data_IF_180045434835
#
_entry.id   IF_180045434835
#
_cell.length_a   1.000
_cell.length_b   1.000
_cell.length_c   1.000
_cell.angle_alpha   90.00
_cell.angle_beta   90.00
_cell.angle_gamma   90.00
#
_symmetry.space_group_name_H-M   'P 1'
#
loop_
_entity.id
_entity.type
_entity.pdbx_description
1 polymer ?
#
# COMPACT_ATOMS: atom_id res chain seq x y z
N UNK A 1 14.72 -59.56 29.11
CA UNK A 1 15.15 -58.40 30.18
C UNK A 1 15.32 -58.08 28.20
N UNK A 2 16.42 -58.62 27.58
CA UNK A 2 16.91 -57.99 25.81
C UNK A 2 15.81 -57.21 25.50
N UNK A 3 14.47 -57.83 25.25
CA UNK A 3 13.04 -57.39 24.10
C UNK A 3 12.43 -55.97 24.83
N UNK A 4 12.41 -56.03 26.16
CA UNK A 4 12.36 -54.44 26.75
C UNK A 4 13.37 -53.30 26.57
N UNK A 5 14.88 -53.70 26.57
CA UNK A 5 15.59 -52.56 26.19
C UNK A 5 15.65 -52.33 24.76
N UNK A 6 15.17 -53.04 23.90
CA UNK A 6 15.01 -52.48 22.54
C UNK A 6 14.51 -52.00 22.18
N UNK A 7 13.26 -51.99 22.87
CA UNK A 7 11.74 -51.56 22.85
C UNK A 7 12.03 -49.92 23.00
N UNK A 8 12.91 -49.64 24.64
CA UNK A 8 13.22 -48.66 25.00
C UNK A 8 13.68 -47.62 23.71
N UNK A 9 14.83 -48.20 23.70
CA UNK A 9 15.73 -48.13 22.74
C UNK A 9 15.02 -47.20 21.19
N UNK A 10 13.87 -48.05 20.91
CA UNK A 10 13.10 -47.68 19.68
C UNK A 10 12.47 -46.65 19.84
N UNK A 11 12.11 -46.60 20.96
CA UNK A 11 10.91 -45.20 21.46
C UNK A 11 11.64 -43.85 21.71
N UNK A 12 12.56 -44.14 22.43
CA UNK A 12 13.68 -42.90 22.37
C UNK A 12 14.30 -42.45 21.24
N UNK A 13 14.28 -43.29 20.07
CA UNK A 13 14.92 -42.64 18.91
C UNK A 13 13.51 -42.23 18.47
N UNK A 14 12.32 -42.74 18.11
CA UNK A 14 11.24 -42.11 17.48
C UNK A 14 10.64 -40.53 18.38
N UNK A 15 10.79 -40.57 19.48
CA UNK A 15 10.67 -39.47 20.10
C UNK A 15 11.68 -37.98 20.11
N UNK A 16 13.29 -38.75 19.49
CA UNK A 16 14.03 -37.38 19.27
C UNK A 16 14.11 -37.08 17.64
N UNK A 17 13.57 -38.34 16.74
CA UNK A 17 13.43 -38.03 15.30
C UNK A 17 11.80 -37.19 14.93
N UNK A 18 11.15 -37.30 16.01
CA UNK A 18 9.81 -36.68 15.91
C UNK A 18 10.09 -34.77 16.68
N UNK A 19 11.01 -35.12 17.27
CA UNK A 19 11.66 -33.53 17.83
C UNK A 19 12.47 -33.08 16.78
N UNK A 20 12.75 -33.61 16.33
CA UNK A 20 14.05 -32.92 15.08
C UNK A 20 12.94 -32.74 14.11
N UNK A 21 12.35 -32.99 13.26
CA UNK A 21 10.80 -32.14 12.90
C UNK A 21 10.63 -30.97 13.09
N UNK A 22 10.17 -30.72 14.17
CA UNK A 22 9.62 -29.57 14.81
C UNK A 22 10.49 -28.22 14.43
N UNK A 23 12.17 -28.85 14.33
CA UNK A 23 13.36 -27.84 13.69
C UNK A 23 13.01 -27.30 12.74
N UNK A 24 12.87 -28.04 11.35
CA UNK A 24 13.24 -28.18 10.10
C UNK A 24 12.34 -26.35 9.44
N UNK A 25 11.93 -25.91 10.26
CA UNK A 25 11.28 -24.03 10.05
C UNK A 25 12.44 -23.64 10.22
N UNK A 26 13.32 -23.77 9.06
CA UNK A 26 14.67 -22.72 9.52
C UNK A 26 13.79 -21.41 8.95
N UNK A 27 13.27 -20.46 9.58
CA UNK A 27 12.77 -19.15 8.46
C UNK A 27 14.13 -18.36 7.99
N UNK A 28 14.38 -18.62 6.35
CA UNK A 28 14.85 -18.08 5.39
C UNK A 28 14.88 -16.99 5.33
N UNK A 29 15.47 -16.26 6.54
CA UNK A 29 15.80 -14.52 6.89
C UNK A 29 15.92 -13.87 5.65
N UNK A 30 17.24 -14.46 4.88
CA UNK A 30 17.77 -13.85 3.86
C UNK A 30 16.38 -14.05 2.35
N UNK A 31 15.61 -14.73 2.35
CA UNK A 31 14.40 -14.50 1.64
C UNK A 31 13.56 -12.63 1.74
N UNK A 32 13.46 -12.82 3.28
CA UNK A 32 12.37 -11.62 3.72
C UNK A 32 13.13 -10.31 3.68
N UNK A 33 14.22 -9.71 3.60
CA UNK A 33 15.03 -8.61 3.32
C UNK A 33 14.73 -8.56 1.70
N UNK A 34 14.81 -9.14 0.67
CA UNK A 34 14.58 -9.12 -0.76
C UNK A 34 12.94 -8.39 -0.78
N UNK A 35 12.68 -8.95 -0.31
CA UNK A 35 10.91 -8.56 -0.12
C UNK A 35 10.42 -6.67 0.31
N UNK A 36 11.87 -6.91 1.33
CA UNK A 36 11.33 -5.76 2.15
C UNK A 36 11.92 -4.42 1.64
N UNK A 37 12.74 -4.67 0.29
CA UNK A 37 13.30 -3.66 -0.16
C UNK A 37 12.33 -2.69 -0.79
N UNK A 38 11.86 -1.41 0.00
CA UNK A 38 11.02 -0.89 -0.25
C UNK A 38 11.71 -0.02 -1.44
N UNK A 39 11.59 -0.77 -2.64
CA UNK A 39 11.61 0.53 -3.46
C UNK A 39 10.71 1.43 -4.07
N UNK A 40 11.53 2.31 -4.60
CA UNK A 40 10.93 3.71 -4.76
C UNK A 40 9.60 3.71 -5.72
N UNK A 41 9.03 2.72 -5.50
CA UNK A 41 7.89 2.54 -6.85
C UNK A 41 6.54 3.21 -5.93
N UNK A 42 5.51 3.98 -6.66
CA UNK A 42 4.56 3.49 -6.26
C UNK A 42 3.76 2.41 -5.68
N UNK A 43 2.71 2.80 -4.37
CA UNK A 43 2.43 1.47 -3.96
C UNK A 43 0.57 1.43 -5.52
N UNK A 44 0.61 2.74 -5.82
CA UNK A 44 -1.09 2.89 -6.49
C UNK A 44 -0.23 4.04 -8.00
N UNK A 45 -0.82 3.94 -8.68
CA UNK A 45 -0.86 4.67 -10.35
C UNK A 45 -1.89 4.26 -10.55
N UNK A 46 -2.44 5.81 -11.35
CA UNK A 46 -3.58 6.01 -11.96
C UNK A 46 -3.31 6.99 -13.12
N UNK A 47 -3.94 6.62 -14.19
CA UNK A 47 -4.11 7.94 -15.44
C UNK A 47 -5.50 8.23 -16.16
N UNK A 48 -5.50 9.45 -16.25
CA UNK A 48 -6.75 10.10 -16.66
C UNK A 48 -7.13 10.37 -15.49
N UNK A 49 -7.11 10.28 -14.23
CA UNK A 49 -8.06 10.32 -13.32
C UNK A 49 -8.92 11.44 -13.38
N UNK A 50 -10.07 11.03 -12.73
CA UNK A 50 -11.57 11.88 -12.43
C UNK A 50 -12.43 11.69 -11.41
N UNK A 51 -12.17 12.83 -10.58
CA UNK A 51 -12.85 12.38 -9.27
C UNK A 51 -13.67 13.28 -9.15
N UNK A 52 -15.18 12.69 -9.28
CA UNK A 52 -16.20 13.62 -8.93
C UNK A 52 -16.56 13.92 -7.26
N UNK A 53 -16.56 15.12 -6.92
CA UNK A 53 -17.66 15.16 -5.31
C UNK A 53 -18.56 15.80 -5.56
N UNK A 54 -19.54 15.19 -5.12
CA UNK A 54 -21.25 15.49 -4.73
C UNK A 54 -21.78 15.34 -3.69
N UNK A 55 -22.46 16.56 -3.27
CA UNK A 55 -23.20 15.90 -1.93
C UNK A 55 -24.65 16.51 -2.48
N UNK A 56 -25.75 15.99 -1.34
CA UNK A 56 -27.05 16.24 -2.18
C UNK A 56 -27.60 15.79 -3.31
N UNK A 57 -26.68 14.82 -3.91
CA UNK A 57 -27.22 14.06 -5.14
C UNK A 57 -26.58 14.86 -6.37
N UNK A 58 -25.99 16.76 -5.84
CA UNK A 58 -25.62 17.30 -6.71
C UNK A 58 -24.27 17.33 -6.97
N UNK A 59 -23.04 17.42 -7.94
CA UNK A 59 -22.00 17.71 -8.11
C UNK A 59 -21.31 19.20 -8.05
N UNK A 60 -20.83 19.32 -6.94
CA UNK A 60 -20.00 20.36 -6.69
C UNK A 60 -18.28 20.69 -6.87
N UNK A 61 -17.55 19.89 -7.43
CA UNK A 61 -16.68 19.38 -7.72
C UNK A 61 -16.42 18.57 -8.60
N UNK A 62 -15.24 18.61 -9.98
CA UNK A 62 -15.07 17.87 -11.05
C UNK A 62 -13.32 18.02 -10.88
N UNK A 63 -12.97 16.64 -10.12
CA UNK A 63 -11.03 16.75 -10.72
C UNK A 63 -10.48 15.83 -11.26
N UNK A 64 -9.59 16.65 -12.45
CA UNK A 64 -8.98 16.21 -13.33
C UNK A 64 -7.68 16.04 -13.04
N UNK A 65 -6.90 14.88 -13.62
CA UNK A 65 -5.47 14.67 -13.39
C UNK A 65 -4.91 13.90 -14.65
N UNK A 66 -3.70 14.34 -15.79
CA UNK A 66 -2.96 12.98 -16.10
C UNK A 66 -2.56 12.07 -15.55
N UNK A 67 -2.03 11.87 -14.26
CA UNK A 67 -1.59 10.63 -13.87
C UNK A 67 -1.29 11.24 -12.23
N UNK A 68 -1.46 10.19 -11.58
CA UNK A 68 -1.41 10.36 -10.01
C UNK A 68 -0.56 9.17 -9.42
N UNK A 69 0.07 9.29 -8.27
CA UNK A 69 1.06 8.00 -7.85
C UNK A 69 0.81 8.51 -6.35
N UNK A 70 0.58 7.14 -5.91
CA UNK A 70 0.49 6.89 -4.48
C UNK A 70 1.29 6.27 -3.66
N UNK A 71 2.55 7.10 -2.70
CA UNK A 71 3.69 6.24 -2.00
C UNK A 71 3.60 5.54 -0.55
N UNK A 72 3.13 4.59 -0.72
CA UNK A 72 3.45 4.28 1.49
C UNK A 72 4.83 4.52 2.09
N UNK A 73 4.66 4.27 3.00
CA UNK A 73 5.94 4.12 4.36
C UNK A 73 6.04 4.92 5.21
N UNK A 74 6.83 5.44 5.91
CA UNK A 74 6.99 5.62 7.04
C UNK A 74 6.78 7.51 6.58
N UNK A 75 6.28 7.90 5.39
CA UNK A 75 6.07 9.50 5.09
C UNK A 75 4.96 9.30 4.17
N UNK A 76 4.01 8.66 4.07
CA UNK A 76 3.12 8.87 2.79
C UNK A 76 2.40 9.51 2.37
N UNK A 77 2.50 9.42 0.93
CA UNK A 77 2.47 11.02 0.27
C UNK A 77 1.74 10.34 -1.23
N UNK A 78 0.75 11.66 -2.04
CA UNK A 78 -0.15 11.31 -3.13
C UNK A 78 0.87 12.18 -3.86
N UNK A 79 1.31 12.43 -5.22
CA UNK A 79 1.91 12.66 -6.12
C UNK A 79 1.00 13.27 -7.44
N UNK A 80 0.93 14.03 -8.03
CA UNK A 80 0.45 14.29 -9.30
C UNK A 80 1.31 15.39 -9.84
N UNK A 81 2.05 14.17 -10.87
CA UNK A 81 3.45 14.52 -11.21
C UNK A 81 2.98 15.51 -12.54
N UNK A 82 2.09 15.61 -13.20
CA UNK A 82 1.75 16.12 -14.51
C UNK A 82 0.31 17.48 -14.25
N UNK A 83 -0.01 17.31 -12.64
CA UNK A 83 -0.60 18.72 -12.21
C UNK A 83 -2.08 17.90 -11.95
N UNK A 84 -3.02 19.14 -12.04
CA UNK A 84 -4.57 18.47 -11.85
C UNK A 84 -5.13 19.95 -12.48
N UNK A 85 -6.49 20.07 -13.09
CA UNK A 85 -7.42 20.80 -13.08
C UNK A 85 -8.68 20.59 -12.38
N UNK A 86 -9.52 21.17 -11.20
CA UNK A 86 -10.42 21.39 -10.33
C UNK A 86 -11.29 22.65 -10.86
N UNK A 87 -12.48 21.59 -10.75
CA UNK A 87 -13.58 23.05 -11.30
C UNK A 87 -14.62 22.65 -10.47
N UNK A 88 -15.34 23.87 -9.92
CA UNK A 88 -15.90 23.85 -9.04
C UNK A 88 -17.51 24.59 -9.65
N UNK A 89 -18.98 23.89 -8.85
CA UNK A 89 -19.60 24.17 -10.03
C UNK A 89 -21.01 24.49 -8.94
N UNK A 90 -21.82 25.10 -9.48
CA UNK A 90 -22.89 25.72 -8.36
C UNK A 90 -24.21 24.56 -8.82
N UNK A 91 -25.71 24.86 -8.45
CA UNK A 91 -26.92 24.15 -8.04
C UNK A 91 -27.35 24.03 -9.74
N UNK A 92 -26.84 24.88 -10.65
CA UNK A 92 -27.50 24.84 -12.25
C UNK A 92 -26.43 23.73 -12.79
N UNK A 93 -25.39 23.41 -12.68
CA UNK A 93 -24.24 22.92 -13.36
C UNK A 93 -23.27 24.23 -14.03
N UNK A 94 -23.55 25.14 -13.50
CA UNK A 94 -22.30 26.62 -14.15
C UNK A 94 -21.24 26.20 -13.36
N UNK A 95 -20.18 26.40 -14.02
CA UNK A 95 -18.62 26.39 -13.67
C UNK A 95 -18.97 27.88 -12.62
N UNK A 96 -18.26 27.89 -11.44
CA UNK A 96 -18.25 28.77 -10.37
C UNK A 96 -16.84 29.34 -10.62
N UNK A 97 -15.40 28.43 -10.10
CA UNK A 97 -14.40 28.54 -10.45
C UNK A 97 -13.12 27.70 -10.72
N UNK A 98 -12.27 28.21 -10.95
CA UNK A 98 -11.31 26.80 -11.32
C UNK A 98 -9.70 26.81 -10.91
N UNK A 99 -9.48 26.00 -9.90
CA UNK A 99 -8.12 25.84 -9.72
C UNK A 99 -7.31 25.13 -10.23
N UNK A 100 -6.14 25.05 -10.71
CA UNK A 100 -5.04 24.23 -11.36
C UNK A 100 -3.72 24.27 -11.02
N UNK A 101 -2.96 23.09 -11.02
CA UNK A 101 -1.51 23.78 -10.50
C UNK A 101 -0.57 22.30 -12.06
N UNK A 102 -0.10 22.88 -12.36
CA UNK A 102 1.04 21.87 -13.07
C UNK A 102 2.02 20.79 -12.71
N UNK A 103 1.68 20.63 -11.05
CA UNK A 103 2.30 19.81 -10.24
C UNK A 103 1.78 20.05 -8.57
N UNK A 104 1.43 18.62 -8.00
CA UNK A 104 0.96 18.58 -6.26
C UNK A 104 1.01 17.51 -5.71
N UNK A 105 1.56 17.75 -4.55
CA UNK A 105 1.88 16.52 -3.52
C UNK A 105 1.07 16.79 -2.64
N UNK A 106 0.19 15.59 -2.15
CA UNK A 106 -0.40 15.57 -1.15
C UNK A 106 0.18 14.76 0.43
N UNK A 107 0.32 15.03 1.49
CA UNK A 107 1.43 14.67 2.63
C UNK A 107 0.08 14.24 3.27
N UNK A 108 -0.23 12.50 3.35
CA UNK A 108 -1.26 12.62 3.80
C UNK A 108 -1.16 11.96 5.41
N UNK A 109 -0.52 12.03 6.14
CA UNK A 109 -0.09 12.67 7.64
C UNK A 109 -0.27 14.11 7.77
N UNK A 110 -0.16 15.49 7.18
CA UNK A 110 0.01 16.37 7.30
C UNK A 110 -1.24 17.05 7.68
N UNK A 111 -1.93 16.28 6.63
CA UNK A 111 -3.10 17.25 6.05
C UNK A 111 -2.91 18.70 5.01
N UNK A 112 -1.43 18.58 4.45
CA UNK A 112 -0.64 19.38 3.94
C UNK A 112 -0.59 19.02 1.90
N UNK A 113 -1.21 20.33 1.78
CA UNK A 113 -1.55 20.10 0.06
C UNK A 113 -0.38 20.74 -0.11
N UNK A 114 0.86 20.81 -1.14
CA UNK A 114 1.45 22.06 -1.87
C UNK A 114 1.26 21.44 -3.44
N UNK A 115 0.79 22.96 -3.89
CA UNK A 115 0.53 22.81 -5.29
C UNK A 115 0.94 23.95 -5.85
N UNK A 116 1.53 23.48 -7.45
CA UNK A 116 2.84 25.06 -7.77
C UNK A 116 2.04 24.79 -9.50
#
# INVERSE_FOLDING_TARGET
>A
MILKLLNITLKNIAILLGLAMFFSCSPDLEKIETITRKDDFPVEEAENLRILYSSHARIQMIMEAPRMERYEGDEPYMELPEGFVMTFYDEQMNETSRISANYAIQYEKDDLIDAR
#
